data_IF_457063129954
#
_entry.id   IF_457063129954
#
_cell.length_a   1.000
_cell.length_b   1.000
_cell.length_c   1.000
_cell.angle_alpha   90.00
_cell.angle_beta   90.00
_cell.angle_gamma   90.00
#
_symmetry.space_group_name_H-M   'P 1'
#
loop_
_entity.id
_entity.type
_entity.pdbx_description
1 polymer ?
#
# COMPACT_ATOMS: atom_id res chain seq x y z
N UNK A 1 11.95 18.74 18.06
CA UNK A 1 10.67 18.05 16.76
C UNK A 1 10.29 19.11 16.20
N UNK A 2 10.61 19.44 15.26
CA UNK A 2 9.25 20.55 14.31
C UNK A 2 8.26 19.88 14.05
N UNK A 3 7.13 20.93 13.69
CA UNK A 3 5.89 20.55 13.82
C UNK A 3 5.70 19.46 12.44
N UNK A 4 6.28 19.73 11.67
CA UNK A 4 6.50 18.65 10.24
C UNK A 4 6.48 17.15 10.50
N UNK A 5 7.56 17.21 11.22
CA UNK A 5 8.33 16.30 11.54
C UNK A 5 6.89 15.27 12.10
N UNK A 6 6.61 15.71 13.27
CA UNK A 6 5.67 15.18 14.48
C UNK A 6 4.35 15.10 13.61
N UNK A 7 3.87 15.94 12.73
CA UNK A 7 2.57 14.83 11.73
C UNK A 7 3.13 13.59 10.38
N UNK A 8 4.55 13.70 10.11
CA UNK A 8 4.77 12.55 9.44
C UNK A 8 4.77 11.74 10.12
N UNK A 9 5.11 11.50 11.63
CA UNK A 9 5.47 10.56 12.53
C UNK A 9 3.96 10.12 12.50
N UNK A 10 3.29 10.49 13.23
CA UNK A 10 1.83 10.98 13.17
C UNK A 10 1.12 9.73 11.79
N UNK A 11 1.31 10.07 10.85
CA UNK A 11 0.82 9.49 9.62
C UNK A 11 1.27 8.23 9.47
N UNK A 12 2.59 8.08 9.75
CA UNK A 12 3.73 6.75 9.52
C UNK A 12 3.21 6.14 10.16
N UNK A 13 2.98 6.31 11.65
CA UNK A 13 2.14 5.23 12.79
C UNK A 13 0.42 5.01 12.80
N UNK A 14 0.06 5.88 12.39
CA UNK A 14 -1.32 5.36 11.66
C UNK A 14 -1.11 4.31 10.75
N UNK A 15 -0.66 4.87 9.70
CA UNK A 15 -0.36 3.85 8.48
C UNK A 15 0.13 2.64 8.92
N UNK A 16 1.04 2.39 9.47
CA UNK A 16 1.85 1.17 10.36
C UNK A 16 0.94 0.08 11.05
N UNK A 17 0.02 0.90 11.96
CA UNK A 17 -0.78 0.34 12.73
C UNK A 17 -2.10 -0.38 11.80
N UNK A 18 -2.74 -0.02 10.71
CA UNK A 18 -3.72 0.29 10.06
C UNK A 18 -2.72 -1.22 9.36
N UNK A 19 -1.80 -1.75 8.62
CA UNK A 19 -1.21 -1.93 7.87
C UNK A 19 -1.02 -3.56 9.06
N UNK A 20 -0.20 -3.33 9.54
CA UNK A 20 -0.12 -4.34 10.92
C UNK A 20 -1.17 -5.25 11.15
N UNK A 21 -2.31 -4.92 11.18
CA UNK A 21 -3.51 -4.95 12.03
C UNK A 21 -4.47 -5.80 10.54
N UNK A 22 -4.57 -5.14 9.19
CA UNK A 22 -5.29 -5.84 8.22
C UNK A 22 -4.45 -6.35 6.87
N UNK A 23 -3.20 -5.89 6.98
CA UNK A 23 -2.37 -6.79 6.00
C UNK A 23 -1.79 -5.87 5.26
N UNK A 24 -2.48 -4.68 4.86
CA UNK A 24 -2.41 -3.73 3.93
C UNK A 24 -2.91 -2.52 4.25
N UNK A 25 -3.05 -1.49 3.38
CA UNK A 25 -3.38 -0.45 3.45
C UNK A 25 -2.24 0.98 4.07
N UNK A 26 -1.34 0.87 4.25
CA UNK A 26 -0.34 1.73 4.73
C UNK A 26 0.25 2.93 3.37
N UNK A 27 0.08 2.58 2.43
CA UNK A 27 0.44 3.62 1.06
C UNK A 27 -1.03 3.83 0.53
N UNK A 28 -2.15 3.50 1.21
CA UNK A 28 -3.23 3.81 0.93
C UNK A 28 -3.60 5.28 1.81
N UNK A 29 -2.90 4.69 3.10
CA UNK A 29 -3.36 6.38 4.49
C UNK A 29 -1.96 7.03 4.47
N UNK A 30 -0.70 6.80 4.12
CA UNK A 30 0.76 7.42 4.41
C UNK A 30 0.78 8.09 3.16
N UNK A 31 0.80 8.06 1.54
CA UNK A 31 0.78 8.49 0.60
C UNK A 31 0.15 9.66 0.65
N UNK A 32 -1.44 9.83 0.31
CA UNK A 32 -2.25 10.53 0.22
C UNK A 32 -2.43 11.93 1.48
N UNK A 33 -1.78 11.55 2.75
CA UNK A 33 -1.37 12.26 3.60
C UNK A 33 -0.16 13.00 3.59
N UNK A 34 0.41 12.74 3.30
CA UNK A 34 2.39 13.07 3.33
C UNK A 34 2.20 14.23 1.99
N UNK A 35 1.40 13.26 0.92
CA UNK A 35 1.77 14.65 -0.16
C UNK A 35 0.83 16.16 0.46
N UNK A 36 -0.11 15.75 1.43
CA UNK A 36 -0.66 17.04 1.42
C UNK A 36 0.81 18.31 2.46
N UNK A 37 1.94 17.47 2.81
CA UNK A 37 2.91 17.83 3.54
C UNK A 37 4.27 17.97 2.89
N UNK A 38 4.82 17.20 1.82
CA UNK A 38 5.37 16.88 1.60
C UNK A 38 5.99 16.67 0.34
N UNK A 39 6.68 16.97 -0.88
CA UNK A 39 6.29 16.58 -2.36
C UNK A 39 5.89 15.34 -2.35
N UNK A 40 5.27 14.87 -3.90
CA UNK A 40 4.92 13.32 -4.02
C UNK A 40 6.45 12.86 -3.94
N UNK A 41 7.86 13.06 -4.74
CA UNK A 41 8.70 12.14 -4.83
C UNK A 41 9.22 12.30 -3.68
N UNK A 42 8.91 12.70 -2.50
CA UNK A 42 9.59 11.98 -1.07
C UNK A 42 8.42 11.56 -0.26
N UNK A 43 7.38 11.70 -0.67
CA UNK A 43 5.95 10.71 0.15
C UNK A 43 5.80 9.22 -0.23
N UNK A 44 6.10 9.01 -1.45
CA UNK A 44 6.12 8.27 -2.51
C UNK A 44 7.28 6.93 -1.65
N UNK A 45 9.06 7.53 -1.83
CA UNK A 45 9.39 6.91 -1.92
C UNK A 45 9.71 6.25 -0.04
N UNK A 46 9.36 7.53 0.81
CA UNK A 46 9.17 7.18 2.00
C UNK A 46 8.26 5.91 2.55
N UNK A 47 7.15 5.86 1.81
CA UNK A 47 6.14 4.88 1.85
C UNK A 47 6.67 3.39 1.53
N UNK A 48 7.48 3.69 0.35
CA UNK A 48 8.38 2.04 0.50
C UNK A 48 9.10 1.90 0.76
N UNK A 49 9.76 2.92 1.39
CA UNK A 49 11.09 1.97 2.17
C UNK A 49 10.54 1.47 3.73
N UNK A 50 9.30 2.56 4.01
CA UNK A 50 8.43 1.70 5.19
C UNK A 50 7.81 0.79 5.06
N UNK A 51 7.23 0.37 3.70
CA UNK A 51 6.34 -1.12 3.50
C UNK A 51 7.36 -1.85 3.00
N UNK A 52 8.77 -1.74 2.85
CA UNK A 52 9.87 -2.99 2.40
C UNK A 52 10.22 -3.49 4.37
N UNK A 53 9.85 -1.94 5.21
CA UNK A 53 10.68 -2.76 6.90
C UNK A 53 9.55 -3.65 7.40
N UNK A 54 8.21 -3.44 6.62
CA UNK A 54 6.99 -3.56 7.43
C UNK A 54 6.60 -5.11 6.85
N UNK A 55 6.89 -5.63 5.47
CA UNK A 55 6.82 -6.42 5.12
C UNK A 55 7.89 -7.59 5.30
N UNK A 56 9.06 -7.29 5.87
CA UNK A 56 10.36 -8.13 6.24
C UNK A 56 10.01 -8.63 7.09
N UNK A 57 9.63 -7.75 8.29
CA UNK A 57 9.15 -8.19 9.17
C UNK A 57 7.85 -9.25 9.29
N UNK A 58 6.79 -8.85 8.54
CA UNK A 58 5.76 -9.61 9.00
C UNK A 58 6.31 -10.87 8.08
N UNK A 59 7.05 -11.11 6.83
CA UNK A 59 6.96 -12.45 6.62
C UNK A 59 7.86 -13.13 7.02
N UNK A 60 9.23 -12.83 7.89
CA UNK A 60 9.83 -13.88 9.31
C UNK A 60 8.82 -13.88 10.33
N UNK A 61 7.97 -13.71 10.22
CA UNK A 61 7.02 -13.88 11.51
C UNK A 61 5.82 -15.00 10.91
N UNK A 62 5.60 -14.57 9.75
CA UNK A 62 4.22 -15.19 9.03
C UNK A 62 4.32 -16.19 8.21
N UNK A 63 5.35 -16.91 8.16
CA UNK A 63 6.39 -17.29 6.80
C UNK A 63 5.44 -18.92 6.20
N UNK A 64 4.71 -19.41 7.25
CA UNK A 64 4.36 -20.57 7.18
C UNK A 64 2.72 -20.67 6.78
N UNK A 65 2.24 -19.04 7.11
CA UNK A 65 0.78 -18.99 6.40
C UNK A 65 0.80 -18.46 4.65
N UNK A 66 1.94 -18.30 4.09
CA UNK A 66 2.20 -17.74 2.59
C UNK A 66 1.65 -19.11 1.92
N UNK A 67 0.76 -18.48 0.47
CA UNK A 67 0.51 -18.86 -0.35
C UNK A 67 1.48 -18.46 -1.58
N UNK A 68 2.61 -19.18 -1.51
CA UNK A 68 4.01 -19.36 -2.11
C UNK A 68 3.88 -19.20 -4.06
N UNK A 69 3.20 -20.20 -4.32
CA UNK A 69 2.68 -20.01 -5.92
C UNK A 69 1.88 -18.96 -6.34
N UNK A 70 0.68 -18.33 -5.72
CA UNK A 70 0.05 -17.33 -5.88
C UNK A 70 0.35 -16.05 -5.77
N UNK A 71 1.58 -15.96 -4.75
CA UNK A 71 2.47 -14.60 -4.56
C UNK A 71 3.99 -14.48 -6.15
N UNK A 72 4.14 -15.77 -5.84
CA UNK A 72 5.24 -15.88 -7.10
C UNK A 72 4.37 -15.21 -8.02
N UNK A 73 3.47 -15.61 -9.09
CA UNK A 73 2.89 -15.32 -10.18
C UNK A 73 2.40 -14.01 -9.97
N UNK A 74 1.76 -13.14 -8.88
CA UNK A 74 1.26 -12.05 -8.46
C UNK A 74 2.70 -11.26 -8.89
N UNK A 75 3.98 -11.27 -8.29
CA UNK A 75 5.13 -10.60 -8.90
C UNK A 75 5.74 -10.76 -9.87
N UNK A 76 5.32 -11.98 -10.36
CA UNK A 76 6.17 -12.27 -12.15
C UNK A 76 5.57 -10.70 -12.77
N UNK A 77 3.81 -10.72 -12.64
CA UNK A 77 3.05 -9.85 -13.49
C UNK A 77 3.20 -8.26 -13.04
N UNK A 78 3.59 -8.35 -11.71
CA UNK A 78 3.70 -7.10 -11.33
C UNK A 78 4.70 -6.66 -11.56
N UNK A 79 6.19 -7.33 -11.74
CA UNK A 79 7.51 -6.70 -12.18
C UNK A 79 7.48 -6.02 -13.70
N UNK A 80 5.98 -6.60 -14.41
CA UNK A 80 5.70 -5.79 -16.00
C UNK A 80 5.20 -4.34 -15.80
N UNK A 81 4.12 -4.39 -14.65
CA UNK A 81 3.49 -3.10 -14.09
C UNK A 81 4.19 -1.90 -13.30
N UNK A 82 5.42 -2.48 -12.73
CA UNK A 82 6.33 -1.53 -11.94
C UNK A 82 6.85 -0.16 -13.05
N UNK A 83 7.41 -0.65 -14.12
CA UNK A 83 7.56 0.82 -14.75
C UNK A 83 6.96 1.67 -15.49
N UNK A 84 5.84 0.81 -15.97
CA UNK A 84 4.55 2.05 -15.93
C UNK A 84 4.14 2.34 -14.99
N UNK A 85 3.97 2.00 -13.47
CA UNK A 85 3.69 3.13 -12.35
C UNK A 85 4.95 3.91 -12.22
N UNK A 86 6.24 3.37 -12.44
CA UNK A 86 7.26 4.72 -12.23
C UNK A 86 7.40 5.93 -13.25
N UNK A 87 7.03 5.32 -14.43
CA UNK A 87 7.05 6.38 -15.71
C UNK A 87 5.40 7.52 -15.19
N UNK A 88 4.75 7.28 -14.53
CA UNK A 88 3.60 8.08 -14.37
C UNK A 88 4.19 8.73 -12.85
N UNK A 89 4.75 8.22 -12.25
CA UNK A 89 5.39 9.05 -10.86
C UNK A 89 6.37 10.08 -11.62
N UNK A 90 7.46 9.48 -12.47
CA UNK A 90 8.38 10.49 -13.00
C UNK A 90 7.84 11.20 -13.82
N UNK A 91 7.22 10.70 -14.84
CA UNK A 91 6.90 11.90 -16.06
C UNK A 91 5.76 12.82 -15.79
N UNK A 92 4.38 11.70 -14.97
CA UNK A 92 2.72 12.32 -14.85
C UNK A 92 3.26 13.85 -13.71
N UNK A 93 2.60 15.09 -14.51
CA UNK A 93 2.53 15.89 -13.76
C UNK A 93 1.77 15.68 -12.25
N UNK A 94 2.31 16.60 -11.32
CA UNK A 94 1.65 16.42 -9.42
C UNK A 94 -0.15 16.11 -9.67
N UNK A 95 -0.64 17.33 -10.63
CA UNK A 95 -2.22 17.00 -10.79
C UNK A 95 -2.37 16.16 -11.35
N UNK A 96 -1.83 15.07 -11.88
CA UNK A 96 -2.48 13.79 -13.02
C UNK A 96 -2.35 12.74 -11.70
N UNK A 97 -0.82 12.81 -11.15
CA UNK A 97 -0.79 12.00 -9.70
C UNK A 97 -1.79 11.47 -8.75
N UNK A 98 -2.03 13.26 -7.98
CA UNK A 98 -2.75 13.43 -6.95
C UNK A 98 -4.66 13.12 -7.89
N UNK A 99 -4.61 12.89 -8.98
CA UNK A 99 -6.31 12.66 -9.41
C UNK A 99 -6.10 11.94 -9.41
N UNK A 100 -5.23 10.29 -10.10
CA UNK A 100 -5.43 9.06 -10.35
C UNK A 100 -5.50 8.67 -8.61
N UNK A 101 -4.10 9.18 -8.01
CA UNK A 101 -4.46 7.82 -6.81
C UNK A 101 -6.04 8.52 -6.24
N UNK A 102 -6.84 9.97 -6.02
CA UNK A 102 -7.97 10.19 -5.67
C UNK A 102 -9.16 9.02 -6.24
N UNK A 103 -8.80 8.59 -7.46
CA UNK A 103 -10.06 7.77 -8.29
C UNK A 103 -9.26 6.41 -7.67
N UNK A 104 -8.57 5.91 -7.71
CA UNK A 104 -8.20 5.14 -7.12
C UNK A 104 -8.94 4.59 -5.65
N UNK A 105 -8.40 5.67 -4.89
CA UNK A 105 -8.97 5.29 -3.34
C UNK A 105 -10.15 5.28 -3.55
N UNK A 106 -11.05 6.26 -4.52
CA UNK A 106 -12.65 6.38 -3.92
C UNK A 106 -13.34 5.14 -4.75
N UNK A 107 -12.49 4.58 -5.88
CA UNK A 107 -12.88 2.88 -6.40
C UNK A 107 -12.85 2.22 -5.85
N UNK A 108 -11.80 1.68 -4.87
CA UNK A 108 -11.26 0.95 -4.35
C UNK A 108 -12.06 0.92 -2.68
N UNK A 109 -12.30 2.00 -2.25
CA UNK A 109 -13.25 2.57 -1.15
C UNK A 109 -15.47 1.95 -1.24
N UNK A 110 -15.66 2.28 -2.63
CA UNK A 110 -16.44 2.09 -2.89
C UNK A 110 -16.73 0.40 -3.23
N UNK A 111 -15.86 -0.23 -4.01
CA UNK A 111 -15.97 -1.67 -4.11
C UNK A 111 -15.74 -2.23 -3.18
N UNK A 112 -14.78 -2.13 -1.87
CA UNK A 112 -14.78 -2.59 -0.62
C UNK A 112 -16.34 -2.73 0.28
N UNK A 113 -17.01 -1.15 0.46
CA UNK A 113 -17.89 -1.16 1.34
C UNK A 113 -18.98 -1.75 0.53
N UNK A 114 -19.19 -1.87 -0.93
CA UNK A 114 -20.58 -2.06 -1.58
C UNK A 114 -20.47 -3.84 -2.17
N UNK A 115 -19.21 -4.20 -2.78
CA UNK A 115 -19.13 -5.59 -2.87
C UNK A 115 -18.96 -6.69 -2.26
N UNK A 116 -20.52 -7.35 -1.93
CA UNK A 116 -20.64 -8.47 -1.69
C UNK A 116 -19.97 -9.59 -2.76
N UNK A 117 -19.07 -9.81 -2.76
CA UNK A 117 -17.74 -10.78 -3.71
C UNK A 117 -18.95 -12.09 -3.70
N UNK A 118 -19.43 -12.77 -4.43
CA UNK A 118 -19.76 -13.91 -5.14
C UNK A 118 -19.49 -14.53 -5.93
N UNK A 119 -18.30 -14.01 -6.40
CA UNK A 119 -17.50 -14.63 -7.51
C UNK A 119 -16.11 -15.03 -6.86
N UNK A 120 -16.18 -16.51 -6.49
CA UNK A 120 -14.94 -17.19 -5.90
C UNK A 120 -14.41 -18.35 -7.21
N UNK A 121 -12.63 -18.16 -7.27
CA UNK A 121 -11.99 -19.16 -7.85
C UNK A 121 -11.65 -20.21 -6.93
N UNK A 122 -11.96 -21.35 -7.45
CA UNK A 122 -11.14 -22.70 -6.63
C UNK A 122 -9.80 -22.80 -6.73
N UNK A 123 -8.96 -22.43 -7.57
CA UNK A 123 -7.76 -22.59 -8.12
C UNK A 123 -7.19 -21.20 -8.42
N UNK A 124 -5.57 -20.89 -8.46
CA UNK A 124 -5.16 -20.24 -9.00
C UNK A 124 -5.46 -19.84 -10.74
N UNK A 125 -6.08 -18.88 -11.27
CA UNK A 125 -6.26 -18.31 -11.98
C UNK A 125 -5.37 -17.52 -12.95
N UNK A 126 -4.34 -18.06 -14.20
CA UNK A 126 -3.64 -17.34 -14.38
C UNK A 126 -4.33 -15.58 -15.16
N UNK A 127 -4.99 -15.76 -15.80
CA UNK A 127 -5.53 -13.98 -16.15
C UNK A 127 -5.61 -13.33 -14.68
N UNK A 128 -6.53 -13.65 -14.24
CA UNK A 128 -6.61 -13.14 -12.90
C UNK A 128 -5.30 -12.54 -11.86
N UNK A 129 -4.17 -13.49 -11.75
CA UNK A 129 -3.23 -13.34 -11.68
C UNK A 129 -2.57 -12.33 -12.08
N UNK A 130 -2.97 -12.15 -13.61
CA UNK A 130 -1.66 -11.35 -14.69
C UNK A 130 -2.37 -9.75 -14.14
N UNK A 131 -3.75 -9.67 -14.11
CA UNK A 131 -4.64 -8.16 -14.18
C UNK A 131 -4.03 -7.84 -12.66
N UNK A 132 -4.44 -8.73 -11.73
CA UNK A 132 -4.47 -8.50 -10.04
C UNK A 132 -2.66 -7.55 -9.97
N UNK A 133 -1.52 -8.89 -10.28
CA UNK A 133 -0.70 -8.59 -10.27
C UNK A 133 0.17 -7.67 -11.11
N UNK A 134 0.00 -7.18 -12.34
CA UNK A 134 -0.05 -6.06 -12.84
C UNK A 134 -0.39 -4.94 -12.72
N UNK A 135 -1.84 -4.35 -12.43
CA UNK A 135 -2.23 -3.35 -11.66
C UNK A 135 -1.30 -3.25 -10.36
N UNK A 136 -1.53 -4.19 -9.30
CA UNK A 136 -0.94 -4.03 -8.01
C UNK A 136 0.68 -3.33 -8.08
N UNK A 137 1.46 -3.63 -9.68
CA UNK A 137 2.88 -3.30 -9.97
C UNK A 137 2.88 -1.91 -10.67
N UNK A 138 1.81 -1.41 -11.18
CA UNK A 138 1.09 -0.37 -11.88
C UNK A 138 1.41 0.62 -10.38
N UNK A 139 0.13 0.34 -9.80
CA UNK A 139 0.21 1.41 -8.30
C UNK A 139 0.93 1.37 -7.68
N UNK A 140 1.71 0.06 -7.09
CA UNK A 140 2.96 -0.47 -6.71
C UNK A 140 4.20 0.78 -6.81
N UNK A 141 4.32 0.91 -7.95
CA UNK A 141 5.70 1.99 -9.03
C UNK A 141 5.03 3.17 -9.03
N UNK A 142 3.96 3.57 -8.92
CA UNK A 142 3.13 4.72 -8.91
C UNK A 142 3.27 5.81 -7.60
N UNK A 143 2.55 4.89 -6.77
CA UNK A 143 2.20 5.14 -5.14
C UNK A 143 2.84 4.39 -3.99
N UNK A 144 3.64 3.61 -4.28
CA UNK A 144 3.71 2.25 -3.28
C UNK A 144 2.55 1.39 -2.83
N UNK A 145 1.68 2.22 -3.50
CA UNK A 145 0.04 1.47 -3.14
C UNK A 145 -0.23 -0.12 -3.95
N UNK A 146 0.31 -1.10 -3.26
CA UNK A 146 0.25 -2.40 -4.01
C UNK A 146 -0.84 -3.36 -3.96
N UNK A 147 -1.92 -2.80 -2.53
CA UNK A 147 -2.55 -3.62 -1.63
C UNK A 147 -3.95 -3.89 -2.47
N UNK A 148 -4.88 -3.04 -3.04
CA UNK A 148 -5.97 -3.14 -3.66
C UNK A 148 -6.66 -3.92 -4.58
N UNK A 149 -5.57 -4.31 -5.60
CA UNK A 149 -5.51 -5.22 -6.61
C UNK A 149 -5.45 -6.54 -6.51
N UNK A 150 -4.65 -7.16 -4.76
CA UNK A 150 -4.29 -8.48 -4.79
C UNK A 150 -5.33 -8.37 -3.20
N UNK A 151 -5.65 -7.50 -2.75
CA UNK A 151 -7.08 -7.59 -1.45
C UNK A 151 -8.20 -8.55 -2.25
N UNK A 152 -8.60 -7.94 -3.41
CA UNK A 152 -9.59 -8.13 -3.91
C UNK A 152 -9.33 -9.77 -4.94
N UNK A 153 -8.16 -9.86 -5.59
CA UNK A 153 -7.62 -11.39 -5.56
C UNK A 153 -7.73 -12.38 -4.80
N UNK A 154 -7.20 -11.97 -3.44
CA UNK A 154 -7.67 -12.66 -2.04
C UNK A 154 -8.67 -13.16 -1.53
N UNK A 155 -9.75 -11.84 -1.85
CA UNK A 155 -11.27 -12.53 -1.87
C UNK A 155 -11.59 -13.36 -2.34
N UNK A 156 -11.82 -13.02 -3.83
CA UNK A 156 -12.19 -14.38 -4.87
C UNK A 156 -11.33 -15.65 -4.73
N UNK A 157 -10.53 -15.49 -4.17
CA UNK A 157 -9.43 -17.10 -3.48
C UNK A 157 -10.31 -17.71 -2.50
N UNK A 158 -10.96 -16.48 -1.39
CA UNK A 158 -11.11 -16.99 -0.32
C UNK A 158 -10.48 -16.96 0.85
N UNK A 159 -9.08 -16.03 1.13
CA UNK A 159 -8.07 -16.40 1.66
C UNK A 159 -8.53 -15.99 3.20
N UNK A 160 -8.49 -17.15 4.13
CA UNK A 160 -8.14 -16.72 5.57
C UNK A 160 -7.67 -15.14 5.71
N UNK A 161 -7.90 -14.17 6.84
CA UNK A 161 -7.02 -13.28 7.18
C UNK A 161 -5.47 -13.32 7.11
N UNK A 162 -5.35 -14.30 7.80
CA UNK A 162 -4.03 -14.40 8.17
C UNK A 162 -3.02 -15.37 6.97
N UNK A 163 -3.43 -16.17 5.80
CA UNK A 163 -2.98 -16.68 4.68
C UNK A 163 -3.10 -14.90 4.01
N UNK A 164 -4.26 -14.30 3.79
CA UNK A 164 -3.59 -12.83 3.09
C UNK A 164 -2.94 -12.44 3.32
N UNK A 165 -3.00 -12.04 4.95
CA UNK A 165 -2.08 -10.78 5.11
C UNK A 165 -0.57 -11.47 5.09
N UNK A 166 -0.01 -13.03 5.03
CA UNK A 166 1.23 -13.38 4.97
C UNK A 166 1.45 -13.18 3.85
N UNK A 167 0.69 -13.93 2.48
CA UNK A 167 0.61 -13.43 1.24
C UNK A 167 0.71 -12.52 0.38
N UNK A 168 0.80 -11.35 1.19
CA UNK A 168 0.36 -10.01 0.90
C UNK A 168 1.63 -9.59 0.99
N UNK A 169 2.40 -9.50 2.37
CA UNK A 169 3.87 -9.42 2.66
C UNK A 169 4.93 -9.98 1.94
N UNK A 170 4.57 -11.38 1.45
CA UNK A 170 5.58 -12.04 0.40
C UNK A 170 5.62 -11.47 -1.00
N UNK A 171 5.09 -11.31 -1.46
CA UNK A 171 4.40 -9.98 -2.57
C UNK A 171 5.62 -8.50 -2.60
N UNK A 172 4.92 -7.66 -1.32
CA UNK A 172 5.48 -6.75 -0.69
C UNK A 172 6.95 -6.65 -0.87
N UNK A 173 7.23 -6.96 -0.46
CA UNK A 173 8.66 -7.39 0.03
C UNK A 173 9.74 -7.09 -1.24
N UNK A 174 9.93 -8.06 -2.27
CA UNK A 174 10.08 -8.02 -3.15
C UNK A 174 10.00 -7.26 -4.22
N UNK A 175 8.72 -6.46 -4.16
CA UNK A 175 8.42 -6.02 -5.33
C UNK A 175 8.49 -4.42 -5.04
N UNK A 176 8.52 -4.06 -3.93
CA UNK A 176 8.87 -2.53 -2.95
C UNK A 176 10.25 -2.58 -3.20
N UNK A 177 11.17 -3.51 -2.76
CA UNK A 177 12.57 -3.42 -3.59
C UNK A 177 12.93 -2.96 -4.95
N UNK A 178 12.06 -4.23 -5.54
CA UNK A 178 12.21 -3.57 -7.01
C UNK A 178 12.17 -1.82 -7.92
N UNK A 179 10.81 -1.94 -6.93
CA UNK A 179 9.76 -0.23 -6.91
C UNK A 179 11.30 0.96 -6.50
N UNK A 180 11.38 0.76 -5.22
CA UNK A 180 12.76 1.28 -4.97
C UNK A 180 13.87 1.38 -5.83
N UNK A 181 14.47 0.26 -5.86
CA UNK A 181 15.47 0.38 -6.86
C UNK A 181 15.60 1.06 -8.31
N UNK A 182 14.14 1.37 -8.77
CA UNK A 182 14.04 2.25 -9.88
C UNK A 182 14.07 3.92 -9.66
N UNK A 183 12.96 4.25 -8.19
CA UNK A 183 13.33 5.59 -7.36
C UNK A 183 14.48 6.01 -7.42
N UNK A 184 15.64 4.37 -6.61
CA UNK A 184 17.00 5.12 -6.80
C UNK A 184 18.08 5.57 -8.17
N UNK A 185 17.59 5.15 -8.76
CA UNK A 185 18.02 5.13 -10.19
C UNK A 185 17.38 6.62 -10.88
N UNK A 186 15.93 7.04 -10.64
CA UNK A 186 15.13 8.16 -11.79
C UNK A 186 15.89 9.13 -10.18
N UNK A 187 16.82 9.25 -8.89
CA UNK A 187 16.92 10.27 -7.75
C UNK A 187 16.18 10.70 -6.83
N UNK A 188 14.81 9.88 -7.13
CA UNK A 188 13.90 10.07 -5.85
C UNK A 188 14.17 9.44 -4.68
N UNK A 189 15.11 8.87 -4.23
CA UNK A 189 15.73 8.75 -3.10
C UNK A 189 16.77 9.45 -3.04
N UNK A 190 16.32 10.43 -1.86
CA UNK A 190 17.61 11.41 -1.35
C UNK A 190 17.62 11.64 0.02
N UNK A 191 18.82 12.37 0.70
CA UNK A 191 18.71 12.89 2.00
C UNK A 191 17.29 12.92 2.87
N UNK A 192 16.77 14.10 2.03
CA UNK A 192 15.43 14.10 3.25
C UNK A 192 14.50 12.75 2.83
N UNK A 193 14.14 11.78 2.01
CA UNK A 193 13.68 10.74 2.27
C UNK A 193 14.52 9.26 3.17
N UNK A 194 15.43 9.77 2.83
CA UNK A 194 16.26 8.87 4.26
C UNK A 194 16.45 9.38 5.91
N UNK A 195 15.95 10.92 5.72
CA UNK A 195 15.74 11.35 6.82
C UNK A 195 14.61 11.27 7.50
N UNK A 196 13.29 11.34 6.83
CA UNK A 196 12.10 10.83 7.76
C UNK A 196 12.04 9.47 7.54
N UNK A 197 12.32 8.61 6.71
CA UNK A 197 12.45 7.23 7.11
C UNK A 197 13.45 6.61 8.72
N UNK A 198 14.52 7.44 8.65
CA UNK A 198 15.31 6.69 10.09
C UNK A 198 13.98 7.39 10.99
N UNK A 199 14.18 8.81 11.17
CA UNK A 199 13.50 9.37 12.12
C UNK A 199 11.88 8.66 12.54
N UNK A 200 11.54 7.41 11.68
CA UNK A 200 9.87 6.49 11.88
C UNK A 200 10.31 5.78 12.01
N UNK A 201 11.55 5.20 11.84
CA UNK A 201 12.02 3.60 12.51
C UNK A 201 11.52 3.50 14.25
N UNK A 202 11.29 4.82 15.13
CA UNK A 202 10.99 4.04 16.18
C UNK A 202 9.54 4.23 16.41
N UNK A 203 8.85 4.60 15.50
CA UNK A 203 7.46 4.63 15.57
C UNK A 203 6.78 3.60 14.80
N UNK A 204 7.33 2.89 14.09
CA UNK A 204 6.95 1.62 12.95
C UNK A 204 7.27 0.54 14.25
N UNK A 205 7.78 0.36 15.05
CA UNK A 205 7.88 -0.82 15.96
C UNK A 205 6.73 -0.88 16.71
N UNK A 206 6.67 0.50 17.30
CA UNK A 206 5.00 0.22 18.64
C UNK A 206 4.03 -0.11 17.70
N UNK A 207 3.81 0.31 16.41
CA UNK A 207 3.08 0.30 15.53
C UNK A 207 2.16 -0.96 14.83
N UNK A 208 3.60 -1.68 14.97
CA UNK A 208 3.44 -3.05 14.28
C UNK A 208 3.42 -4.26 15.49
N UNK A 209 3.92 -3.99 16.51
CA UNK A 209 3.11 -4.63 17.89
C UNK A 209 1.94 -4.69 17.63
N UNK A 210 1.36 -3.01 18.19
CA UNK A 210 -0.13 -2.92 18.28
C UNK A 210 -1.07 -2.96 17.42
N UNK A 211 -0.38 -3.34 15.63
CA UNK A 211 -1.35 -3.64 15.23
C UNK A 211 -1.62 -4.94 15.23
N UNK A 212 -0.50 -5.96 15.15
CA UNK A 212 -0.82 -7.47 15.59
C UNK A 212 -1.61 -7.72 16.61
N UNK A 213 -1.58 -7.25 17.84
CA UNK A 213 -2.74 -7.31 18.73
C UNK A 213 -3.76 -6.90 18.94
N UNK A 214 -4.21 -5.25 17.81
CA UNK A 214 -5.41 -5.55 17.20
C UNK A 214 -6.03 -6.42 16.22
N UNK A 215 -5.34 -7.15 15.20
CA UNK A 215 -5.76 -8.09 14.27
C UNK A 215 -6.00 -9.04 14.91
N UNK A 216 -5.51 -9.62 15.76
CA UNK A 216 -6.21 -10.97 16.65
C UNK A 216 -7.22 -10.92 17.62
N UNK A 217 -8.09 -8.84 17.93
CA UNK A 217 -9.20 -8.62 18.36
C UNK A 217 -10.42 -8.16 17.56
N UNK A 218 -10.11 -8.07 16.29
CA UNK A 218 -11.34 -7.41 15.73
C UNK A 218 -11.36 -8.75 14.96
N UNK A 219 -12.72 -9.36 15.24
CA UNK A 219 -13.63 -9.91 14.63
C UNK A 219 -14.81 -9.52 13.82
N UNK A 220 -14.79 -8.41 14.12
CA UNK A 220 -15.89 -7.63 13.62
C UNK A 220 -15.35 -6.25 12.52
N UNK A 221 -15.58 -6.42 11.01
CA UNK A 221 -15.58 -6.07 9.73
C UNK A 221 -15.86 -4.34 9.78
N UNK A 222 -16.62 -3.65 10.96
CA UNK A 222 -17.09 -2.73 10.93
C UNK A 222 -15.48 -1.68 10.86
N UNK A 223 -14.48 -1.71 11.66
CA UNK A 223 -13.12 -1.30 11.71
C UNK A 223 -12.81 -0.98 10.41
N UNK A 224 -13.30 -1.79 9.32
CA UNK A 224 -12.55 -1.68 7.74
C UNK A 224 -13.33 -0.47 7.25
N UNK A 225 -14.81 -0.73 7.25
CA UNK A 225 -15.71 0.31 6.96
C UNK A 225 -15.57 1.38 7.54
N UNK A 226 -14.99 1.86 8.46
CA UNK A 226 -14.53 3.15 8.49
C UNK A 226 -12.99 3.55 8.04
N UNK A 227 -12.32 2.61 7.98
CA UNK A 227 -11.08 2.73 7.25
C UNK A 227 -11.30 3.13 5.53
N UNK A 228 -12.23 2.64 4.69
CA UNK A 228 -12.47 2.52 3.75
C UNK A 228 -13.25 4.11 3.45
N UNK A 229 -14.17 4.24 4.47
CA UNK A 229 -14.92 5.76 4.48
C UNK A 229 -13.71 6.76 4.32
N UNK A 230 -12.86 6.53 5.42
CA UNK A 230 -11.57 7.72 5.47
C UNK A 230 -11.16 7.49 4.30
N UNK A 231 -10.84 6.58 3.32
CA UNK A 231 -10.24 6.57 1.91
C UNK A 231 -10.80 7.36 1.05
N UNK A 232 -12.24 7.18 0.48
CA UNK A 232 -13.22 7.55 0.20
C UNK A 232 -13.02 9.33 0.62
N UNK A 233 -13.07 9.63 1.77
CA UNK A 233 -12.94 10.92 2.04
C UNK A 233 -11.75 11.73 1.32
N UNK A 234 -10.20 11.11 2.09
CA UNK A 234 -8.95 11.48 1.30
C UNK A 234 -8.91 11.60 -0.16
N UNK A 235 -9.69 10.41 -0.54
CA UNK A 235 -9.66 10.50 -2.57
C UNK A 235 -10.15 11.56 -2.92
N UNK A 236 -11.62 12.35 -1.72
CA UNK A 236 -12.14 13.81 -2.77
C UNK A 236 -11.45 14.68 -2.32
N UNK A 237 -10.65 14.96 -1.08
CA UNK A 237 -10.63 15.66 -0.95
C UNK A 237 -9.01 15.98 -1.69
N UNK A 238 -8.31 14.86 -2.19
CA UNK A 238 -7.12 15.11 -3.52
C UNK A 238 -7.89 15.69 -4.89
N UNK A 239 -8.90 14.73 -5.49
CA UNK A 239 -9.70 15.55 -6.36
C UNK A 239 -9.73 16.75 -6.53
N UNK A 240 -10.68 17.31 -5.73
CA UNK A 240 -11.29 18.90 -5.23
C UNK A 240 -9.78 19.96 -5.41
N UNK A 241 -8.26 19.40 -4.92
CA UNK A 241 -7.61 20.15 -4.49
C UNK A 241 -6.93 20.22 -5.93
N UNK A 242 -7.18 19.40 -7.16
CA UNK A 242 -6.57 19.41 -8.29
C UNK A 242 -7.54 20.38 -9.12
N UNK A 243 -8.95 20.46 -9.04
CA UNK A 243 -9.73 21.45 -9.37
C UNK A 243 -9.96 22.79 -8.95
N UNK A 244 -8.63 23.08 -7.79
CA UNK A 244 -8.62 24.25 -7.30
C UNK A 244 -7.49 24.82 -7.97
N UNK A 245 -6.25 24.22 -8.24
CA UNK A 245 -4.98 23.84 -8.73
C UNK A 245 -4.12 24.58 -10.00
#
# INVERSE_FOLDING_TARGET
MDVLTFYILAIVFIATLVRSTFGFGESLIAVPLLVFLVPVEIAVPLSVLISILIAAVIVVQDRKKIHFHSAKWLLVFAVMGIPAGLLLLVYGNENLIKSVLGIILILYSLYSLFSKSSFKLKKDNIFWLFICGFFSGVFGGAYGVNGPPLVIYGDMRNWTAGHLRATLQAYFLPASIIGMSGYWYKGLWDAAVTHYFLVSVPVIVPAILLGRYFNHRLRDGAFLNYVYMGLAGIGIVLLAQVLIS
#
